data_IF_830644139198
#
_entry.id   IF_830644139198
#
_cell.length_a   1.000
_cell.length_b   1.000
_cell.length_c   1.000
_cell.angle_alpha   90.00
_cell.angle_beta   90.00
_cell.angle_gamma   90.00
#
_symmetry.space_group_name_H-M   'P 1'
#
loop_
_entity.id
_entity.type
_entity.pdbx_description
1 polymer ?
#
# COMPACT_ATOMS: atom_id res chain seq x y z
N UNK A 1 -19.36 -14.24 65.40
CA UNK A 1 -17.90 -13.70 65.16
C UNK A 1 -18.08 -15.05 64.39
N UNK A 2 -18.21 -14.18 62.61
CA UNK A 2 -17.66 -15.17 61.21
C UNK A 2 -17.69 -14.21 60.27
N UNK A 3 -16.32 -13.41 60.14
CA UNK A 3 -16.15 -12.48 58.86
C UNK A 3 -16.15 -13.42 57.42
N UNK A 4 -17.50 -13.48 56.47
CA UNK A 4 -17.14 -13.72 55.23
C UNK A 4 -17.13 -12.27 54.98
N UNK A 5 -15.69 -11.62 54.38
CA UNK A 5 -15.16 -10.89 53.87
C UNK A 5 -15.48 -11.24 52.53
N UNK A 6 -16.66 -9.86 51.74
CA UNK A 6 -17.01 -10.36 50.61
C UNK A 6 -15.77 -9.81 50.14
N UNK A 7 -15.11 -10.96 49.35
CA UNK A 7 -13.73 -10.01 48.55
C UNK A 7 -14.54 -9.72 47.00
N UNK A 8 -14.47 -8.49 46.51
CA UNK A 8 -14.81 -8.34 45.14
C UNK A 8 -13.91 -8.89 44.25
N UNK A 9 -14.85 -9.96 43.54
CA UNK A 9 -14.13 -10.37 42.32
C UNK A 9 -13.56 -9.35 41.19
N UNK A 10 -12.46 -9.41 41.27
CA UNK A 10 -11.45 -8.41 40.27
C UNK A 10 -11.27 -9.07 39.17
N UNK A 11 -12.76 -9.05 38.07
CA UNK A 11 -13.25 -9.76 37.00
C UNK A 11 -11.60 -8.95 36.35
N UNK A 12 -10.41 -9.56 35.91
CA UNK A 12 -9.21 -9.68 35.33
C UNK A 12 -9.77 -9.33 34.04
N UNK A 13 -10.07 -8.20 33.35
CA UNK A 13 -10.11 -8.19 31.94
C UNK A 13 -8.86 -8.28 31.62
N UNK A 14 -8.91 -9.19 30.36
CA UNK A 14 -7.44 -9.83 29.41
C UNK A 14 -7.66 -8.65 28.37
N UNK A 15 -6.82 -7.93 27.96
CA UNK A 15 -6.53 -7.03 27.00
C UNK A 15 -6.76 -7.63 25.55
N UNK A 16 -7.15 -7.14 25.17
CA UNK A 16 -6.78 -7.50 23.21
C UNK A 16 -5.50 -8.26 22.77
N UNK A 17 -5.07 -9.15 22.54
CA UNK A 17 -4.00 -10.10 22.30
C UNK A 17 -3.39 -9.26 21.15
N UNK A 18 -1.82 -9.11 21.60
CA UNK A 18 -1.23 -8.02 20.02
C UNK A 18 -1.58 -8.90 18.67
N UNK A 19 -1.62 -8.20 17.76
CA UNK A 19 -1.38 -8.93 16.53
C UNK A 19 -0.47 -9.52 15.94
N UNK A 20 -0.54 -10.66 15.57
CA UNK A 20 0.28 -11.38 14.59
C UNK A 20 1.57 -10.68 14.33
N UNK A 21 3.21 -10.25 14.77
CA UNK A 21 3.59 -9.69 13.36
C UNK A 21 4.55 -10.16 12.44
N UNK A 22 4.32 -11.97 11.83
CA UNK A 22 4.55 -12.81 11.24
C UNK A 22 3.72 -12.33 9.51
N UNK A 23 2.88 -12.24 9.58
CA UNK A 23 2.11 -11.73 8.43
C UNK A 23 2.74 -10.26 7.90
N UNK A 24 3.56 -9.08 9.31
CA UNK A 24 3.85 -7.65 8.57
C UNK A 24 5.09 -8.41 8.11
N UNK A 25 5.92 -9.12 8.40
CA UNK A 25 7.42 -9.36 8.16
C UNK A 25 7.38 -9.53 7.00
N UNK A 26 6.97 -10.85 6.73
CA UNK A 26 6.51 -11.68 5.16
C UNK A 26 5.89 -10.54 3.92
N UNK A 27 5.18 -9.86 4.50
CA UNK A 27 5.17 -8.39 3.23
C UNK A 27 6.12 -7.75 3.22
N UNK A 28 6.14 -7.18 4.21
CA UNK A 28 7.96 -6.16 4.26
C UNK A 28 9.18 -6.79 3.28
N UNK A 29 9.44 -8.52 3.51
CA UNK A 29 10.48 -9.28 2.66
C UNK A 29 9.97 -9.22 1.13
N UNK A 30 8.57 -9.43 0.41
CA UNK A 30 8.00 -9.20 -0.22
C UNK A 30 8.16 -7.59 -0.63
N UNK A 31 7.69 -6.69 -0.18
CA UNK A 31 8.28 -5.85 -0.33
C UNK A 31 9.70 -4.89 -0.81
N UNK A 32 10.62 -5.56 0.14
CA UNK A 32 12.04 -5.21 -0.54
C UNK A 32 12.24 -5.97 -1.58
N UNK A 33 12.03 -7.21 -2.21
CA UNK A 33 12.32 -7.90 -2.97
C UNK A 33 11.98 -7.44 -4.23
N UNK A 34 10.39 -6.82 -4.44
CA UNK A 34 10.07 -5.84 -5.40
C UNK A 34 10.32 -4.70 -5.18
N UNK A 35 11.71 -4.13 -4.46
CA UNK A 35 11.91 -2.98 -4.04
C UNK A 35 13.82 -3.00 -4.52
N UNK A 36 14.33 -4.35 -4.69
CA UNK A 36 15.16 -4.55 -5.16
C UNK A 36 15.25 -4.96 -6.61
N UNK A 37 14.03 -5.33 -7.02
CA UNK A 37 13.81 -5.62 -8.63
C UNK A 37 14.04 -4.21 -9.00
N UNK A 38 13.36 -3.22 -8.63
CA UNK A 38 12.47 -2.22 -9.61
C UNK A 38 14.30 -1.16 -9.71
N UNK A 39 15.03 -1.30 -8.25
CA UNK A 39 16.18 -0.62 -8.50
C UNK A 39 17.16 -1.50 -9.48
N UNK A 40 17.08 -2.67 -9.53
CA UNK A 40 18.20 -3.67 -10.15
C UNK A 40 18.00 -3.29 -11.45
N UNK A 41 16.75 -3.02 -11.85
CA UNK A 41 15.76 -2.68 -13.36
C UNK A 41 16.85 -1.10 -13.77
N UNK A 42 16.48 -0.69 -12.98
CA UNK A 42 17.21 0.70 -12.80
C UNK A 42 19.07 0.46 -13.43
N UNK A 43 19.52 -0.50 -13.06
CA UNK A 43 21.01 -0.51 -13.47
C UNK A 43 21.41 -1.16 -14.84
N UNK A 44 20.01 -1.73 -15.18
CA UNK A 44 20.27 -2.51 -16.22
C UNK A 44 20.01 -1.42 -17.58
N UNK A 45 20.94 -1.32 -18.64
CA UNK A 45 20.05 -0.35 -19.65
C UNK A 45 19.54 -1.06 -20.79
N UNK A 46 18.18 -1.07 -20.30
CA UNK A 46 16.75 -1.79 -20.82
C UNK A 46 16.11 -0.63 -21.93
N UNK A 47 16.28 0.62 -21.16
CA UNK A 47 15.71 1.96 -22.14
C UNK A 47 14.29 1.74 -21.78
N UNK A 48 13.55 2.48 -23.04
CA UNK A 48 11.96 2.62 -22.57
C UNK A 48 11.62 1.68 -21.83
N UNK A 49 11.75 0.13 -22.11
CA UNK A 49 11.49 -0.96 -22.27
C UNK A 49 11.21 -1.16 -20.27
N UNK A 50 12.50 -0.52 -19.85
CA UNK A 50 12.71 -0.40 -18.36
C UNK A 50 11.09 0.35 -17.44
N UNK A 51 10.82 1.22 -18.18
CA UNK A 51 9.91 2.90 -17.69
C UNK A 51 8.49 1.90 -17.49
N UNK A 52 8.29 0.82 -18.73
CA UNK A 52 7.16 0.26 -18.28
C UNK A 52 7.17 -1.00 -17.77
N UNK A 53 8.00 -1.78 -17.78
CA UNK A 53 8.70 -2.53 -16.33
C UNK A 53 8.45 -1.83 -15.13
N UNK A 54 8.94 -1.03 -14.99
CA UNK A 54 9.15 -0.41 -13.34
C UNK A 54 7.32 -0.41 -12.91
N UNK A 55 6.77 0.58 -14.09
CA UNK A 55 5.38 0.73 -13.89
C UNK A 55 4.62 -0.57 -13.50
N UNK A 56 4.98 -1.64 -14.42
CA UNK A 56 4.07 -2.78 -13.89
C UNK A 56 4.69 -3.19 -12.46
N UNK A 57 6.26 -3.04 -11.73
CA UNK A 57 6.40 -3.36 -10.40
C UNK A 57 5.51 -2.39 -9.20
N UNK A 58 5.06 -1.16 -9.55
CA UNK A 58 4.75 -0.41 -8.95
C UNK A 58 3.35 -0.63 -8.69
N UNK A 59 2.85 -1.06 -9.84
CA UNK A 59 1.09 -1.82 -9.46
C UNK A 59 1.43 -2.83 -8.55
N UNK A 60 2.30 -3.84 -9.09
CA UNK A 60 2.12 -5.10 -8.21
C UNK A 60 2.46 -4.52 -6.79
N UNK A 61 3.00 -3.91 -5.89
CA UNK A 61 3.54 -3.18 -4.94
C UNK A 61 2.23 -2.20 -4.14
N UNK A 62 1.80 -1.65 -5.31
CA UNK A 62 0.61 -1.13 -4.57
C UNK A 62 -0.85 -1.76 -4.35
N UNK A 63 -0.85 -3.07 -4.89
CA UNK A 63 -1.87 -4.16 -4.89
C UNK A 63 -1.79 -4.84 -3.50
N UNK A 64 -0.20 -5.07 -3.36
CA UNK A 64 0.28 -6.05 -1.62
C UNK A 64 -0.04 -4.98 -0.48
N UNK A 65 0.63 -3.63 -0.51
CA UNK A 65 -0.20 -3.21 0.06
C UNK A 65 -1.46 -2.59 0.72
N UNK A 66 -2.20 -2.24 -0.86
CA UNK A 66 -3.85 -1.93 -0.05
C UNK A 66 -4.18 -3.60 0.55
N UNK A 67 -3.70 -4.50 -0.02
CA UNK A 67 -4.36 -5.83 0.12
C UNK A 67 -3.69 -6.57 2.08
N UNK A 68 -2.55 -6.31 1.80
CA UNK A 68 -1.68 -6.78 3.27
C UNK A 68 -2.22 -5.53 4.98
N UNK A 69 -1.33 -4.57 4.40
CA UNK A 69 -0.79 -3.55 5.19
C UNK A 69 -2.24 -2.90 5.72
N UNK A 70 -3.21 -2.30 4.82
CA UNK A 70 -4.46 -1.87 4.75
C UNK A 70 -5.58 -3.11 5.50
N UNK A 71 -5.20 -4.14 5.68
CA UNK A 71 -6.10 -5.15 6.36
C UNK A 71 -7.49 -5.07 5.38
N UNK A 72 -7.17 -4.76 4.06
CA UNK A 72 -8.69 -4.62 3.32
C UNK A 72 -9.75 -5.58 3.36
N UNK A 73 -9.22 -6.88 3.62
CA UNK A 73 -10.18 -7.94 3.75
C UNK A 73 -10.81 -8.17 5.45
N UNK A 74 -10.28 -7.53 6.48
CA UNK A 74 -10.39 -7.47 7.47
C UNK A 74 -11.19 -6.49 8.64
N UNK A 75 -10.99 -4.91 7.63
CA UNK A 75 -11.00 -4.22 8.36
C UNK A 75 -12.34 -2.94 7.63
N UNK A 76 -13.18 -2.47 8.39
CA UNK A 76 -14.09 -1.51 8.42
C UNK A 76 -14.62 -1.10 6.34
N UNK A 77 -15.59 -1.44 5.86
CA UNK A 77 -15.62 -1.33 4.44
C UNK A 77 -15.72 0.46 3.97
N UNK A 78 -15.55 1.46 5.22
CA UNK A 78 -15.62 2.75 4.68
C UNK A 78 -14.25 3.09 4.41
N UNK A 79 -12.74 2.25 4.85
CA UNK A 79 -11.41 2.54 4.87
C UNK A 79 -11.41 1.94 3.42
N UNK A 80 -12.23 0.76 2.79
CA UNK A 80 -12.02 0.26 1.44
C UNK A 80 -12.57 1.12 0.44
N UNK A 81 -13.71 1.57 0.61
CA UNK A 81 -14.12 3.06 -0.40
C UNK A 81 -13.25 4.21 -0.23
N UNK A 82 -12.54 4.48 0.61
CA UNK A 82 -11.75 5.94 1.05
C UNK A 82 -10.64 4.99 0.17
N UNK A 83 -10.12 4.24 0.11
CA UNK A 83 -8.63 3.64 -0.13
C UNK A 83 -8.86 4.17 -1.54
N UNK A 84 -10.01 2.73 -2.43
CA UNK A 84 -10.47 2.60 -3.92
C UNK A 84 -10.42 4.26 -4.17
N UNK A 85 -11.06 4.97 -3.82
CA UNK A 85 -11.79 6.09 -4.04
C UNK A 85 -10.33 7.17 -4.41
N UNK A 86 -9.07 7.40 -3.46
CA UNK A 86 -8.16 8.12 -3.82
C UNK A 86 -7.20 7.46 -4.95
N UNK A 87 -7.57 5.73 -4.89
CA UNK A 87 -6.92 5.22 -6.12
C UNK A 87 -7.43 5.44 -7.36
N UNK A 88 -8.65 5.31 -7.56
CA UNK A 88 -9.53 6.18 -8.46
C UNK A 88 -9.08 7.48 -9.38
N UNK A 89 -9.07 8.43 -7.95
CA UNK A 89 -8.69 9.70 -8.22
C UNK A 89 -7.41 10.30 -9.08
N UNK A 90 -6.42 8.91 -8.30
CA UNK A 90 -4.70 9.25 -8.90
C UNK A 90 -4.69 8.67 -10.22
N UNK A 91 -5.68 7.42 -10.46
CA UNK A 91 -5.80 7.25 -12.07
C UNK A 91 -6.26 8.35 -13.29
N UNK A 92 -6.88 8.87 -12.82
CA UNK A 92 -7.85 9.52 -13.29
C UNK A 92 -6.67 11.40 -13.46
N UNK A 93 -5.91 11.45 -12.52
CA UNK A 93 -4.77 12.58 -12.62
C UNK A 93 -3.83 11.86 -13.58
N UNK A 94 -3.28 10.74 -13.37
CA UNK A 94 -2.38 9.91 -13.83
C UNK A 94 -2.74 9.80 -16.16
N UNK A 95 -3.71 9.35 -15.69
CA UNK A 95 -4.42 9.69 -17.11
C UNK A 95 -4.43 11.05 -17.86
N UNK A 96 -5.43 11.91 -17.05
CA UNK A 96 -4.88 13.94 -17.72
C UNK A 96 -3.39 13.91 -17.89
N UNK A 97 -2.40 13.57 -17.01
CA UNK A 97 -1.21 13.96 -17.26
C UNK A 97 -0.86 13.42 -18.45
N UNK A 98 -0.80 12.50 -18.46
CA UNK A 98 -0.20 11.68 -20.12
C UNK A 98 -1.33 11.97 -21.29
N UNK A 99 -2.72 12.37 -21.21
CA UNK A 99 -3.19 13.43 -22.16
C UNK A 99 -2.33 14.68 -22.57
N UNK A 100 -2.21 14.72 -21.64
CA UNK A 100 -1.83 16.29 -22.14
C UNK A 100 -0.08 16.38 -22.28
N UNK A 101 0.62 15.06 -22.05
CA UNK A 101 2.06 15.37 -22.12
C UNK A 101 1.50 14.69 -23.94
N UNK A 102 0.86 13.91 -24.28
CA UNK A 102 0.61 13.46 -25.86
C UNK A 102 0.01 14.14 -26.73
N UNK A 103 -1.20 15.48 -26.15
CA UNK A 103 -1.22 16.50 -26.98
C UNK A 103 -0.71 17.82 -26.99
N UNK A 104 0.73 17.72 -26.46
CA UNK A 104 1.63 18.87 -26.29
C UNK A 104 2.11 18.96 -27.89
N UNK A 105 1.60 19.69 -28.53
CA UNK A 105 2.41 19.87 -29.83
C UNK A 105 3.45 20.66 -29.14
N UNK A 106 4.61 20.05 -29.67
CA UNK A 106 6.22 20.97 -29.26
C UNK A 106 6.28 22.46 -30.29
N UNK A 107 5.44 23.59 -29.69
CA UNK A 107 6.07 24.68 -30.59
C UNK A 107 7.32 24.79 -29.74
N UNK A 108 8.36 24.56 -30.87
CA UNK A 108 9.39 24.94 -30.58
C UNK A 108 9.45 26.82 -30.95
N UNK A 109 9.84 27.47 -29.43
CA UNK A 109 9.81 28.52 -29.96
C UNK A 109 11.05 29.15 -30.82
N UNK A 110 10.50 30.00 -32.04
CA UNK A 110 11.74 30.70 -32.65
C UNK A 110 12.06 31.38 -32.20
N UNK A 111 13.02 31.44 -31.18
CA UNK A 111 14.50 31.90 -30.71
C UNK A 111 15.72 31.54 -30.27
#
# INVERSE_FOLDING_TARGET
>A
MNARAARPQRTHRSGPRPPSLGSNLWTLAALLALLALSAGSALLKLGAFNEVANLGIAIVKALLVLTIFMRLKTDNALLRIVASAGFAWLAVLIALSLADALTRVSLLPPW
#
